data_IF_090962246740
#
_entry.id   IF_090962246740
#
_cell.length_a   1.000
_cell.length_b   1.000
_cell.length_c   1.000
_cell.angle_alpha   90.00
_cell.angle_beta   90.00
_cell.angle_gamma   90.00
#
_symmetry.space_group_name_H-M   'P 1'
#
loop_
_entity.id
_entity.type
_entity.pdbx_description
1 polymer ?
#
# COMPACT_ATOMS: atom_id res chain seq x y z
N UNK A 1 65.45 -26.30 24.50
CA UNK A 1 66.22 -24.63 25.19
C UNK A 1 65.91 -23.91 24.21
N UNK A 2 65.18 -22.89 23.60
CA UNK A 2 64.59 -21.79 24.52
C UNK A 2 63.51 -21.52 23.91
N UNK A 3 62.30 -21.83 24.11
CA UNK A 3 61.12 -20.60 25.17
C UNK A 3 60.87 -19.67 24.26
N UNK A 4 59.89 -19.74 23.34
CA UNK A 4 58.67 -19.08 24.50
C UNK A 4 58.86 -18.18 25.24
N UNK A 5 59.46 -16.37 25.05
CA UNK A 5 59.28 -15.04 25.38
C UNK A 5 59.76 -14.30 24.35
N UNK A 6 58.48 -13.74 23.71
CA UNK A 6 58.59 -12.13 23.43
C UNK A 6 56.94 -11.54 23.44
N UNK A 7 56.24 -11.96 24.84
CA UNK A 7 54.99 -11.94 24.91
C UNK A 7 55.62 -9.84 24.89
N UNK A 8 54.40 -9.01 24.98
CA UNK A 8 54.34 -7.83 25.18
C UNK A 8 55.42 -6.84 24.66
N UNK A 9 54.28 -6.16 23.26
CA UNK A 9 54.47 -4.58 24.23
C UNK A 9 53.39 -4.20 22.37
N UNK A 10 51.99 -3.46 23.15
CA UNK A 10 51.01 -2.88 23.02
C UNK A 10 50.72 -2.78 21.42
N UNK A 11 49.17 -2.88 21.38
CA UNK A 11 47.97 -1.68 21.34
C UNK A 11 47.78 -0.79 19.86
N UNK A 12 47.04 -0.57 18.84
CA UNK A 12 45.78 -0.49 19.64
C UNK A 12 44.67 -0.43 18.27
N UNK A 13 43.32 -0.95 18.23
CA UNK A 13 42.98 -0.38 16.68
C UNK A 13 43.03 -0.35 15.39
N UNK A 14 42.32 -1.43 14.32
CA UNK A 14 40.59 -1.51 14.38
C UNK A 14 39.78 -2.57 14.25
N UNK A 15 39.46 -3.03 15.71
CA UNK A 15 38.33 -3.52 15.26
C UNK A 15 37.56 -2.77 14.39
N UNK A 16 36.99 -2.74 13.15
CA UNK A 16 35.87 -2.80 12.23
C UNK A 16 35.88 -4.10 11.76
N UNK A 17 35.16 -4.80 12.40
CA UNK A 17 34.38 -5.89 12.32
C UNK A 17 32.91 -4.74 11.99
N UNK A 18 32.90 -5.25 10.99
CA UNK A 18 31.06 -4.50 9.56
C UNK A 18 30.40 -5.14 11.10
N UNK A 19 29.77 -4.97 11.87
CA UNK A 19 28.63 -5.70 12.76
C UNK A 19 27.44 -5.78 11.84
N UNK A 20 27.31 -6.03 11.31
CA UNK A 20 25.92 -6.55 10.78
C UNK A 20 24.84 -7.37 11.51
N UNK A 21 24.73 -6.59 12.86
CA UNK A 21 23.97 -7.26 13.75
C UNK A 21 22.60 -8.02 13.04
N UNK A 22 22.95 -8.83 12.23
CA UNK A 22 21.87 -9.76 12.08
C UNK A 22 20.97 -10.00 13.46
N UNK A 23 19.89 -9.04 13.45
CA UNK A 23 18.78 -9.52 13.94
C UNK A 23 18.24 -11.08 14.55
N UNK A 24 18.63 -11.52 15.73
CA UNK A 24 17.93 -13.28 16.20
C UNK A 24 16.65 -13.36 15.90
N UNK A 25 16.59 -14.87 15.40
CA UNK A 25 14.78 -15.00 15.18
C UNK A 25 14.01 -14.42 16.48
N UNK A 26 14.30 -14.77 17.78
CA UNK A 26 13.83 -14.61 18.71
C UNK A 26 13.51 -13.01 19.17
N UNK A 27 14.38 -12.38 18.34
CA UNK A 27 13.52 -10.63 18.35
C UNK A 27 12.89 -10.67 17.20
N UNK A 28 13.24 -11.36 16.17
CA UNK A 28 12.29 -11.33 14.78
C UNK A 28 10.86 -11.55 15.59
N UNK A 29 10.59 -12.64 16.24
CA UNK A 29 9.59 -13.26 16.72
C UNK A 29 8.96 -12.47 18.19
N UNK A 30 9.83 -11.76 18.39
CA UNK A 30 9.35 -10.80 19.94
C UNK A 30 8.67 -9.42 19.23
N UNK A 31 9.37 -8.66 18.25
CA UNK A 31 8.50 -8.03 17.55
C UNK A 31 7.16 -8.40 16.71
N UNK A 32 7.52 -9.39 16.00
CA UNK A 32 6.22 -10.08 15.34
C UNK A 32 5.04 -9.77 16.72
N UNK A 33 5.29 -10.94 17.99
CA UNK A 33 4.37 -10.84 19.01
C UNK A 33 4.14 -9.30 19.22
N UNK A 34 4.78 -8.47 19.73
CA UNK A 34 4.50 -6.80 19.94
C UNK A 34 3.73 -6.34 18.78
N UNK A 35 4.00 -6.57 17.27
CA UNK A 35 3.23 -5.94 16.34
C UNK A 35 1.29 -6.62 16.28
N UNK A 36 1.49 -8.01 16.65
CA UNK A 36 0.27 -8.73 16.96
C UNK A 36 -0.65 -8.01 18.05
N UNK A 37 0.12 -7.75 19.44
CA UNK A 37 -0.53 -7.07 20.15
C UNK A 37 -0.89 -5.49 20.24
N UNK A 38 -0.36 -5.04 19.24
CA UNK A 38 -0.53 -3.72 18.59
C UNK A 38 -1.73 -3.63 17.79
N UNK A 39 -2.08 -4.62 17.08
CA UNK A 39 -2.97 -4.52 16.04
C UNK A 39 -4.30 -4.83 17.12
N UNK A 40 -4.38 -5.57 18.16
CA UNK A 40 -5.39 -5.76 18.79
C UNK A 40 -5.52 -4.77 19.75
N UNK A 41 -5.21 -3.91 20.29
CA UNK A 41 -5.21 -2.70 20.77
C UNK A 41 -5.45 -1.62 19.31
N UNK A 42 -5.24 -1.51 18.05
CA UNK A 42 -5.80 -0.64 17.38
C UNK A 42 -7.07 -1.29 16.88
N UNK A 43 -7.46 -2.64 16.79
CA UNK A 43 -8.73 -3.17 16.49
C UNK A 43 -9.46 -2.64 17.59
N UNK A 44 -9.51 -2.48 18.69
CA UNK A 44 -10.05 -2.00 20.14
C UNK A 44 -10.37 -0.36 20.35
N UNK A 45 -9.95 0.39 19.41
CA UNK A 45 -9.84 1.24 19.86
C UNK A 45 -8.51 1.96 20.22
N UNK A 46 -7.89 1.18 20.99
CA UNK A 46 -6.99 1.68 21.60
C UNK A 46 -5.63 1.94 21.84
N UNK A 47 -5.39 3.52 20.68
CA UNK A 47 -4.12 3.68 19.71
C UNK A 47 -3.15 4.29 20.22
N UNK A 48 -3.23 4.45 21.48
CA UNK A 48 -2.21 4.89 22.21
C UNK A 48 -1.03 3.69 22.76
N UNK A 49 -2.21 2.61 22.54
CA UNK A 49 -1.25 1.46 23.39
C UNK A 49 -1.05 0.67 22.13
N UNK A 50 -1.66 0.90 20.87
CA UNK A 50 -1.17 0.54 19.79
C UNK A 50 0.50 0.83 19.21
N UNK A 51 0.31 2.25 19.42
CA UNK A 51 0.99 2.81 18.93
C UNK A 51 2.65 2.51 19.87
N UNK A 52 2.23 2.60 21.35
CA UNK A 52 3.30 1.80 21.97
C UNK A 52 4.15 0.59 21.45
N UNK A 53 2.84 -0.47 21.03
CA UNK A 53 3.37 -1.67 20.88
C UNK A 53 4.63 -1.84 19.32
N UNK A 54 4.12 -0.87 18.77
CA UNK A 54 4.60 -1.00 17.08
C UNK A 54 5.64 0.14 17.85
N UNK A 55 5.64 1.24 18.02
CA UNK A 55 7.17 1.50 18.35
C UNK A 55 8.54 0.38 19.25
N UNK A 56 7.99 -0.28 19.95
CA UNK A 56 8.56 -1.44 20.70
C UNK A 56 9.11 -2.17 19.41
N UNK A 57 8.17 -2.67 18.72
CA UNK A 57 8.51 -3.79 17.38
C UNK A 57 9.36 -3.13 16.64
N UNK A 58 9.21 -1.71 16.38
CA UNK A 58 9.84 -1.13 15.59
C UNK A 58 12.04 -1.19 16.18
N UNK A 59 12.04 -0.65 17.30
CA UNK A 59 12.83 -0.13 17.82
C UNK A 59 13.80 -2.08 17.84
N UNK A 60 13.45 -3.13 18.10
CA UNK A 60 13.17 -4.39 17.68
C UNK A 60 13.89 -4.73 16.53
N UNK A 61 13.17 -4.38 15.39
CA UNK A 61 13.33 -4.51 14.15
C UNK A 61 12.83 -3.61 12.85
N UNK A 62 13.87 -2.49 12.80
CA UNK A 62 13.77 -1.46 12.40
C UNK A 62 13.95 -1.59 10.78
N UNK A 63 14.27 -2.43 10.08
CA UNK A 63 14.26 -3.19 8.88
C UNK A 63 13.01 -3.86 8.65
N UNK A 64 11.85 -4.24 9.18
CA UNK A 64 10.76 -4.29 8.84
C UNK A 64 9.53 -3.26 8.98
N UNK A 65 9.60 -2.62 7.77
CA UNK A 65 8.67 -1.47 7.57
C UNK A 65 7.45 -1.22 7.77
N UNK A 66 7.01 -2.44 7.66
CA UNK A 66 5.50 -2.32 8.66
C UNK A 66 5.18 -1.77 9.68
N UNK A 67 6.29 -2.08 10.71
CA UNK A 67 5.75 -1.06 11.87
C UNK A 67 5.76 -0.06 11.95
N UNK A 68 6.49 0.80 10.99
CA UNK A 68 6.83 2.13 10.53
C UNK A 68 5.57 2.22 10.12
N UNK A 69 5.24 1.73 9.13
CA UNK A 69 3.87 2.44 8.68
C UNK A 69 2.15 1.77 9.16
N UNK A 70 2.58 1.30 10.47
CA UNK A 70 1.42 1.53 11.41
C UNK A 70 1.55 2.22 12.24
N UNK A 71 2.64 2.58 12.62
CA UNK A 71 2.67 3.73 13.62
C UNK A 71 2.52 5.27 12.94
N UNK A 72 3.12 5.69 11.15
CA UNK A 72 2.01 6.59 10.73
C UNK A 72 1.23 6.37 10.79
N UNK A 73 0.37 5.21 10.11
CA UNK A 73 -1.26 5.18 9.86
C UNK A 73 -1.81 5.52 11.36
N UNK A 74 -1.83 5.10 12.31
CA UNK A 74 -2.19 5.53 13.88
C UNK A 74 -1.84 7.37 13.52
N UNK A 75 -0.92 7.82 13.48
CA UNK A 75 -1.09 9.70 13.83
C UNK A 75 -1.40 10.12 12.27
N UNK A 76 -1.47 8.92 11.32
CA UNK A 76 -2.63 10.25 10.22
C UNK A 76 -3.73 9.80 10.20
N UNK A 77 -4.63 9.00 11.35
CA UNK A 77 -6.09 8.49 11.58
C UNK A 77 -6.08 9.87 12.15
N UNK A 78 -5.08 10.09 13.54
CA UNK A 78 -5.39 11.16 14.62
C UNK A 78 -4.96 12.38 13.71
N UNK A 79 -4.48 12.62 12.73
CA UNK A 79 -5.11 13.94 11.53
C UNK A 79 -3.18 14.85 12.41
N UNK A 80 -2.46 14.13 13.22
CA UNK A 80 -1.37 14.19 13.73
C UNK A 80 -0.07 13.94 12.47
N UNK A 81 -0.56 14.67 11.19
CA UNK A 81 0.71 14.75 10.33
C UNK A 81 2.27 15.33 10.65
N UNK A 82 2.37 15.64 11.46
CA UNK A 82 3.51 16.11 11.55
C UNK A 82 4.23 15.30 12.55
N UNK A 83 3.50 14.45 13.51
CA UNK A 83 4.47 13.09 13.64
C UNK A 83 4.55 12.47 12.69
N UNK A 84 3.17 12.11 11.80
CA UNK A 84 3.41 10.97 10.79
C UNK A 84 4.76 11.28 9.75
N UNK A 85 4.99 12.78 9.43
CA UNK A 85 6.47 13.02 8.67
C UNK A 85 7.52 12.84 9.65
N UNK A 86 7.68 13.25 10.77
CA UNK A 86 8.78 12.99 11.75
C UNK A 86 9.42 11.73 11.95
N UNK A 87 7.71 10.39 12.17
CA UNK A 87 8.51 9.31 11.88
C UNK A 87 8.70 8.37 10.89
N UNK A 88 8.55 9.49 9.89
CA UNK A 88 8.81 8.25 8.42
C UNK A 88 10.90 8.77 8.21
N UNK A 89 11.19 10.22 8.59
CA UNK A 89 12.10 10.67 8.82
C UNK A 89 12.94 9.95 9.83
N UNK A 90 12.61 9.13 10.46
CA UNK A 90 13.21 7.94 11.95
C UNK A 90 14.07 7.39 10.99
N UNK A 91 14.01 6.89 9.36
CA UNK A 91 14.12 6.15 8.92
C UNK A 91 16.21 6.47 8.45
N UNK A 92 16.82 5.91 8.18
CA UNK A 92 17.87 5.75 7.71
C UNK A 92 18.13 6.70 6.55
N UNK A 93 19.35 7.37 6.10
CA UNK A 93 19.69 8.49 5.42
C UNK A 93 19.51 7.62 3.80
N UNK A 94 20.18 6.58 4.20
CA UNK A 94 20.26 5.33 2.51
C UNK A 94 18.80 5.07 2.05
N UNK A 95 17.88 4.76 3.38
CA UNK A 95 16.44 4.37 3.08
C UNK A 95 15.38 5.44 2.58
N UNK A 96 15.90 6.86 3.09
CA UNK A 96 15.22 8.18 2.68
C UNK A 96 15.25 8.30 0.62
N UNK A 97 15.43 7.58 0.11
CA UNK A 97 15.46 7.19 -0.95
C UNK A 97 14.72 6.39 -1.97
N UNK A 98 14.16 5.23 -0.98
CA UNK A 98 13.76 4.00 -1.70
C UNK A 98 12.24 4.42 -2.19
N UNK A 99 11.75 3.77 -3.15
CA UNK A 99 9.74 3.27 -3.61
C UNK A 99 9.33 3.58 -2.18
N UNK A 100 9.35 3.03 -1.14
CA UNK A 100 8.47 3.25 0.07
C UNK A 100 9.03 4.30 0.79
N UNK A 101 10.01 5.11 0.94
CA UNK A 101 9.85 6.32 1.39
C UNK A 101 9.11 7.81 0.70
N UNK A 102 9.41 7.18 -0.48
CA UNK A 102 8.16 8.76 -1.59
C UNK A 102 7.27 7.77 -1.73
N UNK A 103 6.31 6.70 -1.66
CA UNK A 103 5.06 6.35 -1.46
C UNK A 103 4.59 6.87 -0.29
N UNK A 104 4.87 6.72 0.61
CA UNK A 104 4.53 7.24 1.96
C UNK A 104 4.47 8.41 2.59
N UNK A 105 5.78 9.09 2.06
CA UNK A 105 5.11 10.66 1.91
C UNK A 105 4.14 11.10 1.37
N UNK A 106 3.78 10.40 -0.26
CA UNK A 106 3.02 10.91 -0.86
C UNK A 106 1.51 10.68 -0.50
N UNK A 107 1.73 9.27 0.10
CA UNK A 107 -0.05 9.31 0.79
C UNK A 107 0.17 9.98 2.60
N UNK A 108 0.89 10.41 2.68
CA UNK A 108 0.35 11.78 4.50
C UNK A 108 0.49 12.58 3.71
N UNK A 109 1.24 13.03 2.58
CA UNK A 109 0.36 14.72 1.73
C UNK A 109 -0.91 14.32 1.03
N UNK A 110 -1.11 13.38 0.51
CA UNK A 110 -2.66 13.19 0.19
C UNK A 110 -3.56 13.43 0.75
N UNK A 111 -2.89 12.50 2.32
CA UNK A 111 -4.37 12.79 3.52
C UNK A 111 -4.41 13.73 3.88
N UNK A 112 -3.07 14.43 4.14
CA UNK A 112 -3.70 15.90 4.21
C UNK A 112 -4.16 16.97 3.10
N UNK A 113 -4.59 16.36 2.17
CA UNK A 113 -5.43 17.05 1.00
C UNK A 113 -4.02 18.09 0.36
N UNK A 114 -2.68 17.80 0.63
CA UNK A 114 -1.76 18.46 -0.40
C UNK A 114 -1.62 17.49 -1.34
N UNK A 115 -2.58 17.79 -2.39
CA UNK A 115 -2.50 16.69 -3.57
C UNK A 115 -1.22 17.12 -4.85
N UNK A 116 -0.46 18.52 -4.82
CA UNK A 116 0.50 18.81 -5.48
C UNK A 116 1.84 17.92 -4.75
N UNK A 117 2.08 18.24 -3.68
CA UNK A 117 3.14 17.65 -2.70
C UNK A 117 2.99 15.86 -3.01
N UNK A 118 1.89 15.42 -3.13
CA UNK A 118 1.29 13.78 -3.16
C UNK A 118 2.21 13.65 -4.31
N UNK A 119 1.82 14.39 -5.66
CA UNK A 119 1.95 13.78 -6.99
C UNK A 119 3.17 13.83 -7.12
N UNK A 120 4.07 14.84 -6.70
CA UNK A 120 5.64 15.15 -6.77
C UNK A 120 6.48 13.69 -6.21
N UNK A 121 5.25 13.26 -5.40
CA UNK A 121 6.58 12.73 -4.00
C UNK A 121 6.01 10.86 -5.02
N UNK A 122 5.13 10.91 -5.71
CA UNK A 122 4.96 9.68 -6.51
C UNK A 122 5.32 9.46 -7.94
N UNK A 123 5.81 10.86 -8.23
CA UNK A 123 7.09 10.67 -9.40
C UNK A 123 8.10 10.34 -8.77
N UNK A 124 8.32 10.96 -8.18
CA UNK A 124 9.85 10.24 -7.24
C UNK A 124 9.84 8.72 -7.20
N UNK A 125 8.67 8.02 -6.43
CA UNK A 125 8.69 6.34 -6.21
C UNK A 125 8.46 5.99 -7.28
N UNK A 126 8.11 6.23 -8.29
CA UNK A 126 7.87 5.93 -9.89
C UNK A 126 9.19 5.99 -10.37
N UNK A 127 9.97 7.01 -10.32
CA UNK A 127 11.36 7.15 -11.19
C UNK A 127 12.00 5.81 -10.55
N UNK A 128 12.13 5.56 -9.08
CA UNK A 128 12.69 4.80 -7.93
C UNK A 128 12.65 3.33 -8.25
N UNK A 129 11.45 3.43 -8.99
CA UNK A 129 11.07 1.95 -8.95
C UNK A 129 11.26 1.35 -10.35
N UNK A 130 11.83 0.12 -10.10
CA UNK A 130 11.98 -0.94 -11.07
C UNK A 130 11.17 -1.15 -12.34
N UNK A 131 11.45 -0.96 -13.50
CA UNK A 131 10.22 -1.00 -14.30
C UNK A 131 10.02 -2.48 -14.19
N UNK A 132 8.61 -3.05 -14.75
CA UNK A 132 8.19 -4.01 -14.38
C UNK A 132 6.99 -4.30 -15.50
N UNK A 133 7.08 -4.90 -17.05
CA UNK A 133 6.13 -5.32 -17.61
C UNK A 133 5.22 -6.46 -17.62
N UNK A 134 4.80 -6.68 -19.06
CA UNK A 134 4.33 -8.06 -19.06
C UNK A 134 5.02 -9.11 -19.09
N UNK A 135 5.98 -8.89 -20.23
CA UNK A 135 7.11 -10.02 -20.23
C UNK A 135 8.01 -10.11 -18.90
N UNK A 136 7.90 -9.70 -18.13
CA UNK A 136 8.65 -10.18 -16.70
C UNK A 136 7.85 -11.02 -15.61
N UNK A 137 6.52 -11.52 -16.02
CA UNK A 137 5.56 -12.22 -15.46
C UNK A 137 5.65 -13.55 -15.37
N UNK A 138 6.46 -14.39 -14.51
CA UNK A 138 6.51 -15.57 -14.68
C UNK A 138 5.34 -16.32 -14.32
N UNK A 139 5.14 -16.22 -13.01
CA UNK A 139 3.87 -17.14 -12.23
C UNK A 139 3.28 -15.73 -11.58
N UNK A 140 2.05 -16.59 -10.81
CA UNK A 140 0.64 -15.40 -10.00
C UNK A 140 1.36 -14.56 -8.76
N UNK A 141 2.66 -14.73 -8.28
CA UNK A 141 3.26 -13.83 -7.26
C UNK A 141 4.39 -13.02 -8.13
N UNK A 142 4.11 -12.37 -9.58
CA UNK A 142 4.99 -11.40 -10.09
C UNK A 142 3.11 -10.28 -10.48
N UNK A 143 2.27 -10.80 -10.38
CA UNK A 143 1.03 -10.02 -10.14
C UNK A 143 0.48 -9.12 -9.45
N UNK A 144 1.25 -9.27 -7.95
CA UNK A 144 1.01 -8.14 -6.91
C UNK A 144 2.17 -7.47 -7.15
N UNK A 145 3.35 -7.23 -7.36
CA UNK A 145 4.38 -6.73 -7.91
C UNK A 145 4.04 -5.42 -8.87
N UNK A 146 3.53 -6.65 -9.94
CA UNK A 146 2.58 -5.33 -11.29
C UNK A 146 1.91 -4.96 -11.22
N UNK A 147 0.14 -5.10 -10.45
CA UNK A 147 -0.64 -4.53 -10.03
C UNK A 147 0.10 -3.36 -9.39
N UNK A 148 0.96 -3.47 -8.16
CA UNK A 148 1.26 -2.20 -7.40
C UNK A 148 2.11 -1.12 -8.11
N UNK A 149 2.77 -1.42 -8.93
CA UNK A 149 3.42 -1.01 -9.88
C UNK A 149 2.74 -0.04 -11.05
N UNK A 150 1.65 -0.73 -11.44
CA UNK A 150 0.19 0.17 -12.24
C UNK A 150 -0.02 1.01 -11.66
N UNK A 151 -0.68 0.64 -9.95
CA UNK A 151 -0.93 1.75 -9.63
C UNK A 151 -0.03 3.01 -8.68
N UNK A 152 1.30 2.92 -8.54
CA UNK A 152 2.34 4.05 -8.78
C UNK A 152 2.62 4.74 -10.12
N UNK A 153 2.35 3.69 -11.29
CA UNK A 153 2.48 4.86 -12.52
C UNK A 153 1.32 5.81 -12.98
N UNK A 154 0.07 5.44 -12.22
CA UNK A 154 -1.21 5.66 -12.34
C UNK A 154 -1.59 7.73 -11.29
N UNK A 155 -0.84 7.03 -10.35
CA UNK A 155 -0.28 8.52 -9.28
C UNK A 155 0.48 9.46 -9.40
N UNK A 156 1.59 8.23 -10.63
CA UNK A 156 2.40 9.27 -10.92
C UNK A 156 2.30 10.60 -12.15
N UNK A 157 0.71 10.38 -12.83
CA UNK A 157 0.12 10.75 -14.09
C UNK A 157 0.33 10.02 -15.27
N UNK A 158 0.86 8.65 -14.90
CA UNK A 158 0.73 7.83 -16.15
C UNK A 158 -0.13 6.87 -16.71
N UNK A 159 -1.05 7.14 -16.24
CA UNK A 159 -2.52 6.62 -16.38
C UNK A 159 -2.48 5.47 -17.81
N UNK A 160 -2.30 6.22 -18.93
CA UNK A 160 -2.39 5.60 -19.98
C UNK A 160 -1.47 4.18 -19.90
N UNK A 161 0.22 4.64 -19.88
CA UNK A 161 0.76 3.45 -19.77
C UNK A 161 0.06 2.12 -18.58
N UNK A 162 -0.11 2.83 -17.37
CA UNK A 162 -0.97 1.58 -16.70
C UNK A 162 -1.50 0.69 -17.08
N UNK A 163 -2.53 1.20 -17.93
CA UNK A 163 -3.71 0.65 -18.74
C UNK A 163 -3.05 -0.35 -19.92
N UNK A 164 -2.48 -0.04 -20.33
CA UNK A 164 -1.67 -0.49 -21.27
C UNK A 164 -0.67 -1.72 -21.10
N UNK A 165 0.21 -1.37 -20.03
CA UNK A 165 0.24 -2.58 -19.10
C UNK A 165 -0.07 -3.36 -18.72
N UNK A 166 -1.53 -3.41 -18.04
CA UNK A 166 -2.54 -3.92 -17.48
C UNK A 166 -3.38 -5.37 -18.60
N UNK A 167 -3.21 -4.54 -19.31
CA UNK A 167 -3.91 -4.99 -20.60
C UNK A 167 -2.96 -6.13 -21.44
N UNK A 168 -1.78 -5.48 -21.50
CA UNK A 168 -0.94 -6.60 -21.83
C UNK A 168 -0.64 -7.94 -21.29
N UNK A 169 -0.53 -8.09 -19.92
CA UNK A 169 -0.37 -8.92 -18.53
C UNK A 169 -1.86 -9.99 -19.16
N UNK A 170 -3.07 -9.13 -19.09
CA UNK A 170 -4.37 -10.10 -19.30
C UNK A 170 -4.29 -10.98 -20.52
N UNK A 171 -3.28 -10.81 -22.05
CA UNK A 171 -2.94 -11.68 -22.77
C UNK A 171 -2.09 -12.74 -22.20
N UNK A 172 -1.28 -13.21 -21.29
CA UNK A 172 -1.21 -14.60 -20.88
C UNK A 172 -1.75 -15.20 -20.38
N UNK A 173 -1.04 -16.35 -21.48
CA UNK A 173 -2.22 -17.38 -21.59
C UNK A 173 -2.56 -18.50 -20.27
N UNK A 174 -1.78 -18.47 -19.72
CA UNK A 174 -1.20 -19.27 -18.32
C UNK A 174 -2.44 -18.27 -17.38
N UNK A 175 -3.10 -17.43 -17.43
CA UNK A 175 -3.96 -16.92 -16.23
C UNK A 175 -4.86 -17.45 -15.38
N UNK A 176 -5.57 -17.65 -14.36
CA UNK A 176 -6.49 -18.79 -14.19
C UNK A 176 -7.65 -17.46 -13.67
N UNK A 177 -8.79 -18.05 -14.32
CA UNK A 177 -10.24 -16.84 -13.64
C UNK A 177 -9.76 -16.00 -12.68
N UNK A 178 -9.37 -15.82 -11.20
CA UNK A 178 -9.01 -15.86 -10.75
C UNK A 178 -7.73 -14.66 -11.16
N UNK A 179 -6.51 -14.85 -11.47
CA UNK A 179 -5.71 -13.88 -12.32
C UNK A 179 -6.62 -13.00 -12.89
N UNK A 180 -7.38 -13.27 -13.92
CA UNK A 180 -7.84 -12.12 -14.51
C UNK A 180 -8.86 -11.48 -13.60
N UNK A 181 -9.36 -11.83 -12.74
CA UNK A 181 -10.45 -10.99 -11.91
C UNK A 181 -9.60 -10.28 -11.31
N UNK A 182 -8.15 -10.56 -10.56
CA UNK A 182 -7.75 -9.88 -9.96
C UNK A 182 -7.06 -9.05 -10.84
N UNK A 183 -6.25 -8.78 -11.95
CA UNK A 183 -6.00 -7.34 -12.71
C UNK A 183 -6.82 -6.93 -13.13
N UNK A 184 -8.15 -6.98 -13.52
CA UNK A 184 -9.01 -6.63 -14.14
C UNK A 184 -9.79 -5.54 -12.83
N UNK A 185 -10.08 -6.00 -11.94
CA UNK A 185 -10.25 -4.65 -11.08
C UNK A 185 -9.24 -3.96 -10.57
N UNK A 186 -8.04 -4.33 -10.34
CA UNK A 186 -7.54 -2.89 -10.78
C UNK A 186 -7.35 -2.13 -11.81
N UNK A 187 -7.28 -3.04 -12.78
CA UNK A 187 -7.49 -2.14 -14.42
C UNK A 187 -8.41 -1.01 -14.08
N UNK A 188 -10.06 -1.34 -13.61
CA UNK A 188 -10.74 -1.01 -13.99
C UNK A 188 -10.48 0.88 -12.68
N UNK A 189 -10.09 0.05 -11.44
CA UNK A 189 -10.03 1.15 -10.65
C UNK A 189 -9.16 2.53 -11.47
N UNK A 190 -8.42 1.95 -12.22
CA UNK A 190 -7.25 2.87 -12.75
C UNK A 190 -8.01 3.58 -14.08
N UNK A 191 -8.77 2.70 -14.51
CA UNK A 191 -9.37 3.27 -15.97
C UNK A 191 -10.33 4.56 -15.07
N UNK A 192 -10.87 4.76 -14.13
CA UNK A 192 -12.10 5.69 -13.71
C UNK A 192 -11.04 6.10 -12.75
N UNK A 193 -10.10 6.03 -12.46
CA UNK A 193 -8.99 7.51 -11.58
C UNK A 193 -8.86 8.44 -12.75
N UNK A 194 -8.86 9.61 -11.70
CA UNK A 194 -9.05 10.80 -12.26
C UNK A 194 -7.95 11.74 -12.08
N UNK A 195 -7.77 11.94 -10.73
CA UNK A 195 -6.65 13.03 -10.16
C UNK A 195 -6.54 12.26 -8.62
N UNK A 196 -5.23 12.61 -7.77
CA UNK A 196 -5.12 12.16 -6.19
C UNK A 196 -6.34 12.89 -5.80
N UNK A 197 -6.80 12.65 -5.13
CA UNK A 197 -8.25 12.98 -4.02
C UNK A 197 -7.86 12.22 -2.49
N UNK A 198 -8.36 12.83 -1.50
CA UNK A 198 -8.68 12.40 -0.32
C UNK A 198 -8.98 11.11 0.05
N UNK A 199 -10.27 10.27 -0.82
CA UNK A 199 -10.92 9.77 -1.38
C UNK A 199 -10.05 8.37 -1.86
N UNK A 200 -9.41 8.45 -2.61
CA UNK A 200 -8.38 7.50 -2.78
C UNK A 200 -7.86 6.72 -1.82
N UNK A 201 -7.23 7.40 -0.53
CA UNK A 201 -6.94 7.10 0.67
C UNK A 201 -7.49 6.99 1.98
N UNK A 202 -8.62 6.87 1.70
CA UNK A 202 -9.58 6.96 2.99
C UNK A 202 -10.87 6.14 2.79
N UNK A 203 -11.48 5.80 3.44
CA UNK A 203 -12.79 4.71 3.22
C UNK A 203 -13.66 5.72 2.84
N UNK A 204 -14.68 5.94 1.59
CA UNK A 204 -15.41 6.74 0.92
C UNK A 204 -17.01 6.17 1.58
N UNK A 205 -17.78 6.83 1.73
CA UNK A 205 -19.13 6.09 1.63
C UNK A 205 -19.14 5.80 0.02
N UNK A 206 -19.54 4.83 0.22
CA UNK A 206 -19.98 3.45 -1.14
C UNK A 206 -21.38 4.24 -1.58
N UNK A 207 -21.58 4.52 -2.81
CA UNK A 207 -22.95 4.47 -3.77
C UNK A 207 -23.39 3.18 -3.78
N UNK A 208 -24.92 3.26 -3.28
CA UNK A 208 -25.78 2.34 -3.07
C UNK A 208 -26.98 1.71 -4.12
N UNK A 209 -26.54 0.88 -4.63
CA UNK A 209 -27.59 0.73 -5.71
C UNK A 209 -28.66 -0.73 -5.40
N UNK A 210 -29.93 0.13 -5.52
CA UNK A 210 -30.95 -1.02 -5.33
C UNK A 210 -31.19 -1.67 -6.32
N UNK A 211 -31.41 -2.76 -6.46
CA UNK A 211 -32.11 -3.87 -7.60
C UNK A 211 -32.28 -5.37 -7.25
N UNK A 212 -33.68 -5.46 -8.08
CA UNK A 212 -34.76 -6.83 -7.92
C UNK A 212 -33.32 -7.93 -8.16
N UNK A 213 -32.59 -7.44 -9.50
CA UNK A 213 -32.23 -8.86 -9.70
C UNK A 213 -30.09 -8.44 -9.96
N UNK A 214 -29.20 -8.86 -9.01
CA UNK A 214 -28.37 -8.91 -8.44
C UNK A 214 -27.46 -9.36 -9.65
N UNK A 215 -27.17 -10.23 -10.03
CA UNK A 215 -26.37 -11.00 -11.19
C UNK A 215 -26.30 -10.24 -12.37
N UNK A 216 -27.77 -10.07 -12.73
CA UNK A 216 -27.79 -8.50 -14.20
C UNK A 216 -27.32 -7.99 -13.76
N UNK A 217 -27.38 -7.10 -12.78
CA UNK A 217 -26.81 -5.81 -12.47
C UNK A 217 -25.15 -6.00 -12.19
N UNK A 218 -24.44 -6.98 -11.79
CA UNK A 218 -23.15 -6.92 -11.54
C UNK A 218 -22.45 -7.30 -12.73
N UNK A 219 -23.39 -8.75 -14.23
CA UNK A 219 -23.22 -8.54 -15.55
C UNK A 219 -22.67 -7.25 -16.11
N UNK A 220 -23.86 -6.27 -15.99
CA UNK A 220 -23.87 -5.27 -16.64
C UNK A 220 -22.57 -4.19 -16.18
N UNK A 221 -22.20 -4.01 -14.87
CA UNK A 221 -21.08 -3.63 -14.16
C UNK A 221 -20.02 -3.76 -14.69
N UNK A 222 -19.91 -5.21 -14.85
CA UNK A 222 -18.64 -6.13 -15.25
C UNK A 222 -18.02 -5.55 -16.27
N UNK A 223 -19.28 -5.44 -17.48
CA UNK A 223 -19.08 -5.27 -19.03
C UNK A 223 -18.67 -3.62 -19.30
N UNK A 224 -18.46 -2.72 -17.99
CA UNK A 224 -18.69 -1.55 -17.75
C UNK A 224 -17.49 -1.57 -17.14
N UNK A 225 -16.38 -2.25 -16.89
CA UNK A 225 -15.42 -1.81 -15.93
C UNK A 225 -15.40 -1.12 -14.52
N UNK A 226 -16.53 -1.61 -13.72
CA UNK A 226 -17.02 -0.81 -12.83
C UNK A 226 -17.05 -1.83 -11.82
N UNK A 227 -16.35 -1.70 -10.55
CA UNK A 227 -16.35 -2.75 -9.38
C UNK A 227 -17.27 -2.49 -8.15
N UNK A 228 -17.54 -3.57 -7.79
CA UNK A 228 -18.78 -3.57 -6.46
C UNK A 228 -17.82 -3.46 -5.42
N UNK A 229 -17.89 -3.29 -4.16
CA UNK A 229 -16.98 -2.91 -2.92
C UNK A 229 -17.82 -3.77 -1.90
N UNK A 230 -18.36 -4.63 -1.87
CA UNK A 230 -18.77 -5.82 -0.96
C UNK A 230 -20.01 -6.57 -1.36
N UNK A 231 -20.22 -7.53 -0.52
CA UNK A 231 -21.36 -8.85 -1.00
C UNK A 231 -22.61 -7.87 -1.39
N UNK A 232 -23.45 -8.61 -2.30
CA UNK A 232 -24.54 -8.27 -2.83
C UNK A 232 -25.67 -9.20 -1.77
N UNK A 233 -25.98 -9.07 -0.65
CA UNK A 233 -27.23 -9.25 -0.02
C UNK A 233 -27.96 -8.40 -0.24
N UNK A 234 -29.45 -8.76 -0.53
CA UNK A 234 -31.09 -8.34 -0.21
C UNK A 234 -30.89 -7.07 -0.98
N UNK A 235 -30.43 -7.40 -2.69
CA UNK A 235 -30.75 -6.54 -3.53
C UNK A 235 -30.51 -5.49 -3.31
N UNK A 236 -29.04 -5.32 -3.08
CA UNK A 236 -28.20 -3.79 -2.96
C UNK A 236 -26.54 -4.18 -3.52
N UNK A 237 -26.48 -3.40 -4.04
CA UNK A 237 -25.01 -3.36 -4.60
C UNK A 237 -24.22 -2.16 -4.36
N UNK A 238 -22.75 -2.12 -3.26
CA UNK A 238 -22.05 -1.23 -3.00
C UNK A 238 -21.08 -0.74 -3.95
N UNK A 239 -20.90 0.32 -4.02
CA UNK A 239 -20.15 1.22 -5.62
C UNK A 239 -19.57 2.42 -5.45
N UNK A 240 -17.97 2.34 -5.19
CA UNK A 240 -17.52 2.90 -4.73
C UNK A 240 -17.47 4.56 -5.57
N UNK A 241 -17.86 5.89 -5.25
CA UNK A 241 -17.92 6.87 -5.96
C UNK A 241 -17.23 7.72 -6.86
N UNK A 242 -15.73 7.05 -7.10
CA UNK A 242 -15.44 6.94 -8.32
C UNK A 242 -15.93 6.40 -10.00
N UNK A 243 -16.87 5.29 -9.57
CA UNK A 243 -17.12 5.07 -10.56
C UNK A 243 -18.46 5.91 -10.94
N UNK A 244 -19.25 6.68 -10.44
CA UNK A 244 -20.50 7.77 -10.61
C UNK A 244 -20.61 7.88 -11.90
N UNK A 245 -19.22 8.56 -12.85
CA UNK A 245 -19.41 8.73 -14.40
C UNK A 245 -20.15 7.27 -15.38
N UNK A 246 -19.92 6.37 -14.73
CA UNK A 246 -19.74 4.75 -15.09
C UNK A 246 -21.08 4.25 -15.19
N UNK A 247 -21.56 4.72 -13.30
CA UNK A 247 -23.12 4.55 -13.44
C UNK A 247 -24.09 5.14 -13.72
N UNK A 248 -23.78 6.90 -13.87
CA UNK A 248 -24.46 7.88 -14.94
C UNK A 248 -24.75 7.37 -16.56
N UNK A 249 -23.28 7.07 -17.17
CA UNK A 249 -23.91 6.44 -18.54
C UNK A 249 -24.61 5.59 -18.71
N UNK A 250 -24.37 4.29 -17.80
CA UNK A 250 -25.34 2.96 -17.69
C UNK A 250 -26.99 3.79 -17.18
N UNK A 251 -27.14 4.92 -17.01
CA UNK A 251 -28.43 5.59 -16.13
C UNK A 251 -28.58 4.90 -14.99
N UNK A 252 -27.79 4.50 -14.28
CA UNK A 252 -28.15 3.80 -13.20
C UNK A 252 -28.21 4.78 -11.86
N UNK A 253 -29.02 4.85 -11.00
CA UNK A 253 -29.11 5.47 -10.39
C UNK A 253 -29.01 5.25 -8.90
N UNK A 254 -28.82 5.96 -7.94
CA UNK A 254 -28.62 5.32 -6.26
C UNK A 254 -30.12 5.10 -5.45
N UNK A 255 -29.95 4.64 -5.02
CA UNK A 255 -31.27 4.00 -4.08
C UNK A 255 -32.13 5.08 -3.79
N UNK A 256 -33.24 5.60 -3.37
CA UNK A 256 -33.90 7.11 -3.14
C UNK A 256 -33.72 7.39 -1.75
N UNK A 257 -32.86 6.25 -0.94
CA UNK A 257 -32.93 6.12 0.39
C UNK A 257 -31.59 7.03 0.87
N UNK A 258 -30.00 6.51 -0.22
CA UNK A 258 -29.12 6.79 -0.07
C UNK A 258 -28.46 8.32 0.15
N UNK A 259 -29.44 9.28 0.09
CA UNK A 259 -29.05 10.76 0.83
C UNK A 259 -29.36 11.08 2.22
N UNK A 260 -28.48 11.04 3.17
CA UNK A 260 -28.61 11.70 3.96
C UNK A 260 -26.72 11.80 4.42
#
# INVERSE_FOLDING_TARGET
MIKRLLKLMLLCFFLTSCNQNKISDTDIKKAQKLSKEGMEYSLSGEKEKALEKYKEAFKINSKNLNYLSYIIGIYVEQKDFKKAFETLEELPVEDKKSVFYYQTKAAIYALKKDYKSAKLNFQKAYKTAEPIGASDIEDEYDLMPLTGHAMLETYAGHKDKALERLNETLKLDWLSESNIMYIEQIRNEIEYYRDIRFDDFSFSDDITICTTNVDSLEKILYKNHINSTGSSSSGKIYIAEKFRRGLNKLNITPCKDSIN
#
